data_IF_718994039633
#
_entry.id   IF_718994039633
#
_cell.length_a   1.000
_cell.length_b   1.000
_cell.length_c   1.000
_cell.angle_alpha   90.00
_cell.angle_beta   90.00
_cell.angle_gamma   90.00
#
_symmetry.space_group_name_H-M   'P 1'
#
loop_
_entity.id
_entity.type
_entity.pdbx_description
1 polymer ?
#
# COMPACT_ATOMS: atom_id res chain seq x y z
N UNK A 1 5.48 2.40 7.23
CA UNK A 1 4.64 1.74 7.78
C UNK A 1 4.79 0.42 6.41
N UNK A 2 4.13 -0.94 6.42
CA UNK A 2 4.52 -1.47 5.40
C UNK A 2 3.19 -2.47 5.45
N UNK A 3 2.02 -2.36 4.21
CA UNK A 3 0.72 -2.76 4.08
C UNK A 3 0.89 -3.98 3.01
N UNK A 4 1.52 -5.45 3.78
CA UNK A 4 1.44 -6.83 3.36
C UNK A 4 0.58 -7.49 2.82
N UNK A 5 0.04 -7.86 1.39
CA UNK A 5 -1.02 -9.00 1.54
C UNK A 5 -0.65 -10.01 0.85
N UNK A 6 0.02 -10.38 -0.08
CA UNK A 6 0.87 -11.52 -0.34
C UNK A 6 2.02 -11.87 0.01
N UNK A 7 2.19 -11.34 1.03
CA UNK A 7 4.04 -11.97 1.54
C UNK A 7 5.35 -11.36 0.76
N UNK A 8 4.64 -10.38 -0.15
CA UNK A 8 5.94 -10.09 -1.08
C UNK A 8 6.93 -9.35 -0.49
N UNK A 9 6.45 -8.42 0.52
CA UNK A 9 7.55 -7.65 1.39
C UNK A 9 8.27 -8.35 2.53
N UNK A 10 7.28 -8.90 3.08
CA UNK A 10 7.93 -9.03 4.70
C UNK A 10 8.31 -10.92 4.50
N UNK A 11 7.76 -11.37 3.48
CA UNK A 11 8.14 -12.95 3.67
C UNK A 11 6.99 -13.61 4.34
N UNK A 12 6.61 -15.16 4.49
CA UNK A 12 5.82 -16.20 4.83
C UNK A 12 6.10 -16.68 6.32
N UNK A 13 7.23 -16.24 7.01
CA UNK A 13 7.63 -16.41 8.33
C UNK A 13 7.33 -15.90 9.52
N UNK A 14 6.87 -15.94 10.42
CA UNK A 14 6.46 -16.13 11.67
C UNK A 14 7.09 -14.50 11.89
N UNK A 15 8.54 -14.59 11.78
CA UNK A 15 9.73 -13.26 12.03
C UNK A 15 9.40 -12.69 10.57
N UNK A 16 9.58 -11.26 10.78
CA UNK A 16 9.25 -10.76 8.88
C UNK A 16 10.35 -10.71 8.29
N UNK A 17 10.96 -10.52 7.31
CA UNK A 17 12.36 -10.80 6.85
C UNK A 17 12.96 -9.28 7.52
N UNK A 18 14.23 -9.24 7.63
CA UNK A 18 15.28 -8.48 8.59
C UNK A 18 15.76 -7.31 7.19
N UNK A 19 15.24 -7.35 5.98
CA UNK A 19 15.12 -6.14 4.69
C UNK A 19 13.98 -5.21 5.42
N UNK A 20 13.12 -5.34 5.73
CA UNK A 20 12.27 -4.47 6.36
C UNK A 20 12.62 -3.49 7.58
N UNK A 21 13.60 -3.65 8.06
CA UNK A 21 14.41 -3.26 9.29
C UNK A 21 13.27 -2.83 10.46
N UNK A 22 13.33 -1.59 10.02
CA UNK A 22 12.45 -1.13 11.86
C UNK A 22 10.50 -0.70 11.43
N UNK A 23 10.34 -1.06 10.25
CA UNK A 23 9.37 -0.40 9.61
C UNK A 23 8.47 -1.63 10.56
N UNK A 24 6.94 -1.29 10.64
CA UNK A 24 5.82 -1.90 11.20
C UNK A 24 5.26 -1.95 10.16
N UNK A 25 5.07 -3.86 10.03
CA UNK A 25 4.50 -4.58 9.05
C UNK A 25 2.89 -4.66 9.57
N UNK A 26 1.59 -4.12 8.84
CA UNK A 26 0.69 -4.59 8.34
C UNK A 26 -0.02 -5.65 8.05
N UNK A 27 0.02 -6.93 8.27
CA UNK A 27 -0.21 -8.11 7.44
C UNK A 27 -1.87 -8.16 6.99
N UNK A 28 -2.16 -7.85 5.69
CA UNK A 28 -3.74 -7.92 4.89
C UNK A 28 -4.53 -9.36 4.86
N UNK A 29 -5.60 -9.54 6.54
CA UNK A 29 -6.16 -10.79 6.36
C UNK A 29 -6.63 -11.35 5.26
N UNK A 30 -7.19 -10.62 3.97
CA UNK A 30 -7.56 -10.95 2.95
C UNK A 30 -7.88 -9.69 1.80
N UNK A 31 -7.51 -10.12 0.82
CA UNK A 31 -6.79 -9.37 -0.42
C UNK A 31 -8.08 -8.13 -0.88
N UNK A 32 -9.07 -8.16 -0.36
CA UNK A 32 -9.79 -7.64 -0.56
C UNK A 32 -10.02 -6.58 1.16
N UNK A 33 -9.40 -6.54 1.72
CA UNK A 33 -9.52 -5.89 2.86
C UNK A 33 -8.41 -4.46 2.69
N UNK A 34 -7.61 -4.90 1.60
CA UNK A 34 -6.01 -3.82 1.53
C UNK A 34 -6.44 -2.32 1.67
N UNK A 35 -7.39 -1.87 1.10
CA UNK A 35 -7.61 -0.48 0.93
C UNK A 35 -8.17 0.10 2.69
N UNK A 36 -8.47 -1.59 3.33
CA UNK A 36 -9.30 -0.63 5.03
C UNK A 36 -8.15 -0.56 6.08
N UNK A 37 -7.06 -1.91 5.54
CA UNK A 37 -5.48 -1.47 6.10
C UNK A 37 -4.94 -0.55 5.78
N UNK A 38 -4.77 -0.15 4.57
CA UNK A 38 -4.23 1.29 4.13
C UNK A 38 -4.73 2.39 5.02
N UNK A 39 -5.76 2.70 4.75
CA UNK A 39 -6.37 3.45 5.61
C UNK A 39 -6.18 3.60 7.51
N UNK A 40 -6.34 2.63 7.99
CA UNK A 40 -5.65 2.07 9.39
C UNK A 40 -4.48 2.68 10.02
N UNK A 41 -3.61 2.13 8.72
CA UNK A 41 -1.83 1.98 9.16
C UNK A 41 -1.84 3.74 9.06
N UNK A 42 -2.47 4.80 8.48
CA UNK A 42 -2.73 6.07 8.47
C UNK A 42 -3.06 6.72 9.41
N UNK A 43 -4.13 6.29 9.52
CA UNK A 43 -4.94 6.50 10.76
C UNK A 43 -4.37 6.30 12.17
N UNK A 44 -3.85 5.43 12.39
CA UNK A 44 -3.36 4.83 13.87
C UNK A 44 -1.70 5.24 14.03
N UNK A 45 -1.11 5.38 12.57
CA UNK A 45 0.46 5.49 12.70
C UNK A 45 1.26 6.87 12.12
N UNK A 46 0.28 7.31 11.47
CA UNK A 46 0.48 8.66 10.41
C UNK A 46 2.08 8.35 10.34
N UNK A 47 2.51 7.38 9.59
CA UNK A 47 3.41 7.54 8.92
C UNK A 47 4.56 8.35 7.96
N UNK A 48 5.69 8.47 8.10
CA UNK A 48 5.97 10.02 6.98
C UNK A 48 6.52 8.35 5.67
N UNK A 49 6.67 7.43 5.47
CA UNK A 49 6.10 6.58 4.26
C UNK A 49 5.38 5.63 4.45
N UNK A 50 4.29 5.19 3.86
CA UNK A 50 3.74 3.85 3.55
C UNK A 50 4.17 2.87 2.24
N UNK A 51 4.64 1.71 2.55
CA UNK A 51 4.84 0.77 1.28
C UNK A 51 3.65 0.39 1.59
N UNK A 52 2.91 -0.26 0.21
CA UNK A 52 1.80 -1.04 0.14
C UNK A 52 2.30 -2.23 -0.91
N UNK A 53 2.06 -3.29 -0.41
CA UNK A 53 2.40 -4.00 -2.06
C UNK A 53 1.78 -3.68 -3.54
N UNK A 54 1.02 -4.66 -4.06
CA UNK A 54 0.25 -4.18 -5.17
C UNK A 54 -1.23 -3.68 -5.27
N UNK A 55 -0.95 -2.66 -5.71
CA UNK A 55 -2.96 -1.85 -6.14
C UNK A 55 -2.89 -2.37 -6.83
N UNK A 56 -4.19 -2.98 -6.92
CA UNK A 56 -4.92 -3.57 -8.06
C UNK A 56 -6.24 -2.85 -8.40
N UNK A 57 -7.20 -2.43 -7.49
CA UNK A 57 -8.56 -2.01 -7.27
C UNK A 57 -8.98 -0.51 -7.31
N UNK A 58 -9.65 -0.18 -7.20
CA UNK A 58 -10.25 1.14 -7.65
C UNK A 58 -10.17 1.88 -5.96
N UNK A 59 -10.64 0.91 -5.08
CA UNK A 59 -10.90 1.40 -3.49
C UNK A 59 -9.40 1.42 -3.24
N UNK A 60 -8.55 0.82 -3.31
CA UNK A 60 -7.02 0.74 -3.07
C UNK A 60 -6.59 1.82 -4.07
N UNK A 61 -6.94 2.65 -4.95
CA UNK A 61 -6.25 4.18 -5.51
C UNK A 61 -6.96 4.87 -4.87
N UNK A 62 -8.31 5.20 -3.99
CA UNK A 62 -8.61 5.71 -3.32
C UNK A 62 -8.61 6.34 -2.15
N UNK A 63 -7.79 5.05 -1.74
CA UNK A 63 -7.09 4.77 -0.17
C UNK A 63 -5.48 5.40 -0.56
N UNK A 64 -5.16 5.42 -1.75
CA UNK A 64 -3.75 6.12 -2.12
C UNK A 64 -3.86 7.26 -1.94
N UNK A 65 -4.81 8.14 -2.73
CA UNK A 65 -5.53 9.50 -3.01
C UNK A 65 -5.39 9.79 -1.05
N UNK A 66 -6.80 9.23 -0.46
CA UNK A 66 -6.67 9.47 0.73
C UNK A 66 -5.39 9.87 1.67
N UNK A 67 -4.52 9.06 1.50
CA UNK A 67 -3.33 9.42 1.66
C UNK A 67 -2.22 9.96 1.88
N UNK A 68 -2.24 10.13 0.38
CA UNK A 68 -1.53 11.65 -0.16
C UNK A 68 -1.85 12.92 0.41
N UNK A 69 -2.81 13.16 0.04
CA UNK A 69 -3.69 14.11 1.08
C UNK A 69 -3.20 14.43 2.46
N UNK A 70 -3.45 13.66 3.00
CA UNK A 70 -2.50 13.57 4.49
C UNK A 70 -1.31 13.78 4.16
N UNK A 71 -0.18 13.80 3.57
CA UNK A 71 1.13 14.17 3.38
C UNK A 71 1.92 13.43 3.61
N UNK A 72 1.35 12.09 3.50
CA UNK A 72 2.17 10.45 3.90
C UNK A 72 2.92 10.40 2.28
N UNK A 73 4.18 10.36 2.07
CA UNK A 73 4.80 9.09 1.17
C UNK A 73 3.96 8.04 0.37
N UNK A 74 3.30 7.65 -0.19
CA UNK A 74 3.10 6.41 -0.57
C UNK A 74 4.35 5.47 -1.63
N UNK A 75 4.12 4.08 -1.30
CA UNK A 75 5.31 3.37 -2.33
C UNK A 75 4.78 1.98 -2.29
N UNK A 76 4.26 2.02 -3.78
CA UNK A 76 3.87 0.51 -4.37
C UNK A 76 4.22 0.02 -5.70
N UNK A 77 3.45 -1.21 -5.74
CA UNK A 77 3.26 -1.90 -7.34
C UNK A 77 2.26 -1.75 -7.66
N UNK A 78 2.15 -1.68 -9.13
CA UNK A 78 0.25 -1.44 -9.79
C UNK A 78 0.70 -2.64 -10.84
N UNK A 79 -0.48 -3.56 -11.47
CA UNK A 79 -0.30 -3.70 -12.30
C UNK A 79 -0.59 -3.35 -14.03
N UNK A 80 0.19 -3.23 -14.43
CA UNK A 80 0.42 -2.52 -16.34
C UNK A 80 1.00 -3.07 -17.13
N UNK A 81 0.15 -3.54 -18.38
CA UNK A 81 0.73 -3.86 -19.13
C UNK A 81 1.90 -2.74 -20.07
N UNK A 82 0.84 -1.46 -19.72
CA UNK A 82 1.94 -0.13 -20.47
C UNK A 82 1.86 0.87 -19.10
N UNK A 83 2.26 1.74 -18.65
CA UNK A 83 2.39 2.69 -17.42
C UNK A 83 1.24 3.81 -18.58
N UNK A 84 0.79 3.60 -19.33
CA UNK A 84 -0.44 4.62 -19.93
C UNK A 84 -1.88 3.75 -18.91
N UNK A 85 -1.61 2.62 -18.64
CA UNK A 85 -2.70 1.72 -17.93
C UNK A 85 -2.99 2.39 -16.68
N UNK A 86 -1.71 2.65 -15.82
CA UNK A 86 -1.82 3.15 -14.78
C UNK A 86 -1.88 4.67 -14.60
N UNK A 87 -1.75 4.86 -15.38
CA UNK A 87 -1.83 6.81 -15.74
C UNK A 87 -2.99 6.91 -15.85
N UNK A 88 -3.71 6.29 -17.03
CA UNK A 88 -5.46 6.77 -16.96
C UNK A 88 -6.00 6.36 -16.16
N UNK A 89 -5.86 5.63 -14.86
CA UNK A 89 -6.53 5.95 -13.50
C UNK A 89 -7.27 7.35 -12.67
N UNK A 90 -7.97 8.08 -12.81
CA UNK A 90 -8.10 9.13 -13.15
C UNK A 90 -7.26 9.35 -11.56
N UNK A 91 -7.75 8.52 -10.89
CA UNK A 91 -7.57 8.91 -9.13
C UNK A 91 -5.96 8.65 -8.64
N UNK A 92 -5.25 7.70 -9.66
CA UNK A 92 -3.69 7.60 -9.69
C UNK A 92 -3.19 8.74 -10.26
N UNK A 93 -3.81 9.42 -11.55
CA UNK A 93 -3.33 10.45 -12.09
C UNK A 93 -3.06 11.69 -11.44
N UNK A 94 -3.95 11.99 -10.46
CA UNK A 94 -4.24 13.57 -10.07
C UNK A 94 -3.31 13.23 -8.21
N UNK A 95 -2.54 12.54 -8.04
CA UNK A 95 -1.75 12.44 -7.41
C UNK A 95 -0.50 13.21 -7.76
#
# INVERSE_FOLDING_TARGET
VIVDTSNEIGGDGDIPHAAIGSARRMQVPKPTMQHKVMIEAVENHMPEVIIVDEIGTEAEALACQSIAERGVMLLGTAHGERIENIIKNPTLSDM
#
